data_IF_909821732472
#
_entry.id   IF_909821732472
#
_cell.length_a   1.000
_cell.length_b   1.000
_cell.length_c   1.000
_cell.angle_alpha   90.00
_cell.angle_beta   90.00
_cell.angle_gamma   90.00
#
_symmetry.space_group_name_H-M   'P 1'
#
loop_
_entity.id
_entity.type
_entity.pdbx_description
1 polymer ?
#
# COMPACT_ATOMS: atom_id res chain seq x y z
N UNK A 1 12.83 -29.58 -6.06
CA UNK A 1 12.54 -28.39 -7.02
C UNK A 1 11.96 -27.43 -6.45
N UNK A 2 12.72 -26.19 -6.30
CA UNK A 2 11.97 -25.10 -5.68
C UNK A 2 9.94 -24.84 -6.45
N UNK A 3 9.75 -24.46 -5.25
CA UNK A 3 8.07 -24.12 -5.77
C UNK A 3 8.26 -23.05 -6.70
N UNK A 4 7.69 -22.67 -8.07
CA UNK A 4 7.64 -21.28 -8.44
C UNK A 4 7.16 -20.45 -7.47
N UNK A 5 7.41 -19.41 -7.60
CA UNK A 5 6.79 -17.72 -6.78
C UNK A 5 5.50 -17.82 -8.16
N UNK A 6 4.27 -18.35 -7.44
CA UNK A 6 3.08 -17.87 -8.26
C UNK A 6 2.82 -16.49 -8.53
N UNK A 7 2.39 -15.90 -9.30
CA UNK A 7 1.84 -14.65 -9.82
C UNK A 7 0.28 -14.20 -9.66
N UNK A 8 0.00 -13.20 -9.10
CA UNK A 8 -1.30 -12.77 -9.07
C UNK A 8 -1.97 -11.75 -9.54
N UNK A 9 -2.50 -11.15 -10.46
CA UNK A 9 -2.18 -9.88 -11.41
C UNK A 9 -3.11 -9.12 -10.24
N UNK A 10 -2.63 -7.86 -9.98
CA UNK A 10 -3.07 -6.54 -8.61
C UNK A 10 -3.15 -7.15 -7.35
N UNK A 11 -1.89 -8.51 -6.73
CA UNK A 11 -2.04 -8.91 -5.59
C UNK A 11 -0.59 -9.20 -5.20
N UNK A 12 -0.31 -8.77 -3.97
CA UNK A 12 1.46 -9.70 -3.46
C UNK A 12 0.87 -10.73 -3.56
N UNK A 13 2.02 -11.71 -3.29
CA UNK A 13 2.25 -12.88 -3.28
C UNK A 13 2.99 -12.97 -1.42
N UNK A 14 1.70 -13.13 -0.34
CA UNK A 14 2.54 -13.27 1.01
C UNK A 14 3.31 -14.74 1.33
N UNK A 15 2.75 -15.28 0.75
CA UNK A 15 3.77 -16.84 0.84
C UNK A 15 2.88 -18.14 0.69
N UNK A 16 3.49 -19.29 1.37
CA UNK A 16 2.84 -20.44 1.33
C UNK A 16 2.63 -20.70 3.07
N UNK A 17 1.27 -21.44 2.79
CA UNK A 17 0.24 -21.49 4.28
C UNK A 17 0.10 -23.20 4.22
N UNK A 18 0.02 -23.59 5.08
CA UNK A 18 0.11 -25.19 5.37
C UNK A 18 -1.20 -24.76 6.85
N UNK A 19 -2.03 -25.28 7.28
CA UNK A 19 -3.31 -25.61 8.11
C UNK A 19 -3.55 -23.76 8.91
N UNK A 20 -3.39 -22.88 7.97
CA UNK A 20 -3.53 -21.43 7.88
C UNK A 20 -2.25 -20.68 8.71
N UNK A 21 -1.04 -21.32 9.01
CA UNK A 21 0.43 -21.17 9.28
C UNK A 21 1.02 -20.92 8.40
N UNK A 22 1.55 -19.46 8.25
CA UNK A 22 2.93 -19.20 6.95
C UNK A 22 4.30 -20.37 7.14
N UNK A 23 4.37 -20.77 6.03
CA UNK A 23 5.47 -21.63 6.21
C UNK A 23 6.82 -20.23 5.64
N UNK A 24 7.50 -20.53 7.12
CA UNK A 24 8.84 -19.79 6.46
C UNK A 24 10.11 -20.65 6.51
N UNK A 25 10.14 -22.12 6.32
CA UNK A 25 11.48 -22.72 6.18
C UNK A 25 11.77 -23.05 4.51
N UNK A 26 13.01 -23.18 4.07
CA UNK A 26 13.23 -23.09 2.87
C UNK A 26 12.65 -25.12 2.23
N UNK A 27 12.92 -25.60 3.21
CA UNK A 27 12.40 -26.92 2.58
C UNK A 27 11.41 -27.58 3.69
N UNK A 28 10.44 -27.65 3.60
CA UNK A 28 9.51 -28.50 4.18
C UNK A 28 9.58 -30.10 3.94
N UNK A 29 9.50 -31.11 4.75
CA UNK A 29 9.05 -32.60 4.75
C UNK A 29 7.82 -32.81 4.68
N UNK A 30 6.96 -33.58 3.79
CA UNK A 30 5.45 -33.82 4.10
C UNK A 30 5.70 -35.17 4.11
N UNK A 31 4.95 -36.04 4.94
CA UNK A 31 4.74 -37.55 5.25
C UNK A 31 3.51 -37.90 4.99
N UNK A 32 2.54 -37.08 4.57
CA UNK A 32 0.99 -37.47 4.04
C UNK A 32 0.93 -36.43 3.08
N UNK A 33 -0.62 -36.64 2.76
CA UNK A 33 -1.25 -35.63 1.60
C UNK A 33 -1.56 -34.20 2.41
N UNK A 34 -0.70 -33.25 1.90
CA UNK A 34 -0.97 -31.99 2.32
C UNK A 34 -1.19 -30.79 0.84
N UNK A 35 -2.08 -30.43 1.52
CA UNK A 35 -2.68 -28.52 0.93
C UNK A 35 -1.55 -27.96 1.13
N UNK A 36 -1.11 -27.22 0.10
CA UNK A 36 -0.08 -25.93 0.26
C UNK A 36 -1.28 -24.58 -0.28
N UNK A 37 -1.02 -23.81 0.23
CA UNK A 37 -1.94 -22.56 0.08
C UNK A 37 -1.11 -21.40 -0.62
N UNK A 38 -0.91 -21.01 -2.05
CA UNK A 38 -0.25 -19.55 -2.11
C UNK A 38 -1.59 -18.56 -1.12
N UNK A 39 -1.02 -17.62 -0.94
CA UNK A 39 -1.90 -16.29 0.11
C UNK A 39 -1.37 -15.31 -0.52
N UNK A 40 -2.43 -14.61 -1.08
CA UNK A 40 -2.07 -13.25 -1.66
C UNK A 40 -3.00 -12.17 -1.07
N UNK A 41 -2.48 -10.79 -1.02
CA UNK A 41 -2.71 -9.71 -0.32
C UNK A 41 -2.75 -8.39 -1.57
N UNK A 42 -3.89 -7.82 -1.61
CA UNK A 42 -3.95 -6.60 -2.51
C UNK A 42 -3.13 -5.53 -2.54
N UNK A 43 -2.33 -5.38 -3.70
CA UNK A 43 -1.12 -4.14 -3.02
C UNK A 43 -1.85 -2.83 -2.28
N UNK A 44 -0.20 -2.76 -1.10
CA UNK A 44 -0.69 -1.49 -0.43
C UNK A 44 -0.83 0.42 -1.03
N UNK A 45 -1.93 0.56 -1.00
CA UNK A 45 -2.22 1.42 -1.89
C UNK A 45 -0.58 2.46 -1.47
N UNK A 46 -0.40 3.36 -2.21
CA UNK A 46 0.74 4.46 -2.41
C UNK A 46 0.57 5.70 -1.52
N UNK A 47 0.58 6.09 -0.59
CA UNK A 47 1.03 7.75 -0.08
C UNK A 47 1.09 8.14 -0.92
N UNK A 48 0.66 9.11 -1.24
CA UNK A 48 0.54 10.44 -2.39
C UNK A 48 -0.04 10.19 -3.75
N UNK A 49 -0.29 8.95 -3.90
CA UNK A 49 -0.94 7.94 -5.37
C UNK A 49 -2.28 8.83 -4.84
N UNK A 50 -2.89 9.98 -5.41
CA UNK A 50 -4.53 9.87 -5.03
C UNK A 50 -5.12 9.57 -6.12
N UNK A 51 -4.82 9.88 -7.29
CA UNK A 51 -5.97 9.01 -8.49
C UNK A 51 -5.59 7.64 -8.67
N UNK A 52 -4.91 7.03 -8.03
CA UNK A 52 -4.84 5.13 -8.29
C UNK A 52 -4.05 5.02 -9.01
N UNK A 53 -3.18 5.51 -9.80
CA UNK A 53 -2.28 5.24 -11.18
C UNK A 53 -1.51 4.22 -11.22
N UNK A 54 -0.99 4.04 -9.46
CA UNK A 54 0.15 3.10 -9.12
C UNK A 54 1.46 4.47 -8.82
N UNK A 55 1.11 5.73 -9.19
CA UNK A 55 2.40 6.39 -8.96
C UNK A 55 2.17 7.86 -8.23
N UNK A 56 3.28 8.36 -7.61
CA UNK A 56 2.97 9.49 -7.59
C UNK A 56 3.51 10.62 -8.56
N UNK A 57 2.67 11.17 -8.93
CA UNK A 57 2.66 12.31 -10.17
C UNK A 57 2.20 13.37 -10.01
N UNK A 58 2.53 14.21 -11.05
CA UNK A 58 1.60 15.84 -11.10
C UNK A 58 0.47 15.94 -10.95
N UNK A 59 -0.77 14.80 -11.36
CA UNK A 59 -1.84 15.12 -11.53
C UNK A 59 -2.35 14.94 -10.09
N UNK A 60 -1.63 14.04 -9.10
CA UNK A 60 -1.79 13.79 -7.27
C UNK A 60 -1.50 15.20 -6.85
N UNK A 61 -0.59 15.65 -7.13
CA UNK A 61 -0.64 17.03 -6.50
C UNK A 61 -1.44 18.60 -6.77
N UNK A 62 -1.58 18.04 -7.93
CA UNK A 62 -2.78 18.92 -8.27
C UNK A 62 -4.20 18.82 -7.24
N UNK A 63 -4.81 18.07 -7.74
CA UNK A 63 -5.53 17.10 -6.79
C UNK A 63 -5.90 17.22 -5.27
N UNK A 64 -4.59 17.46 -4.59
CA UNK A 64 -4.38 18.20 -3.48
C UNK A 64 -4.27 19.47 -3.58
N UNK A 65 -4.08 19.67 -4.24
CA UNK A 65 -3.89 21.47 -4.26
C UNK A 65 -4.83 22.48 -4.23
N UNK A 66 -5.97 21.31 -5.37
CA UNK A 66 -7.08 21.93 -5.50
C UNK A 66 -8.53 21.96 -3.93
N UNK A 67 -7.98 19.86 -3.91
CA UNK A 67 -8.39 20.26 -2.39
C UNK A 67 -8.16 21.07 -1.00
N UNK A 68 -6.81 21.27 -0.97
CA UNK A 68 -6.08 22.47 0.29
C UNK A 68 -6.62 23.92 0.20
N UNK A 69 -7.10 24.21 -1.20
CA UNK A 69 -8.03 25.28 -1.27
C UNK A 69 -9.14 25.50 -1.44
N UNK A 70 -10.16 24.56 -1.25
CA UNK A 70 -11.25 24.18 -1.52
C UNK A 70 -12.08 24.43 -2.24
N UNK A 71 -11.13 24.14 -3.43
CA UNK A 71 -11.89 23.82 -4.98
C UNK A 71 -12.34 22.53 -5.44
N UNK A 72 -12.14 21.72 -4.75
CA UNK A 72 -12.58 19.97 -5.61
C UNK A 72 -12.49 19.59 -3.74
N UNK A 73 -13.24 18.77 -4.16
CA UNK A 73 -13.26 17.35 -2.70
C UNK A 73 -12.59 16.29 -3.45
N UNK A 74 -12.13 14.97 -2.43
CA UNK A 74 -11.66 13.74 -2.06
C UNK A 74 -12.36 13.08 -2.06
N UNK A 75 -12.68 11.70 -2.45
CA UNK A 75 -13.04 10.45 -1.92
C UNK A 75 -12.26 9.87 -0.48
N UNK A 76 -13.61 9.01 0.38
CA UNK A 76 -12.48 8.69 1.52
C UNK A 76 -11.32 7.95 1.31
N UNK A 77 -11.30 7.42 -0.16
CA UNK A 77 -10.11 6.26 -0.20
C UNK A 77 -8.81 7.54 -0.82
N UNK A 78 -9.10 8.61 -1.50
CA UNK A 78 -8.03 9.56 -2.02
C UNK A 78 -7.85 10.19 -0.71
N UNK A 79 -8.48 10.53 0.19
CA UNK A 79 -8.29 11.02 1.58
C UNK A 79 -7.48 9.97 2.18
N UNK A 80 -7.27 8.92 2.48
CA UNK A 80 -6.57 7.62 3.15
C UNK A 80 -5.05 7.67 2.16
N UNK A 81 -4.88 8.49 1.38
CA UNK A 81 -3.62 8.49 0.69
C UNK A 81 -3.36 9.92 0.82
N UNK A 82 -3.76 10.95 1.19
CA UNK A 82 -3.45 12.53 0.85
C UNK A 82 -2.70 13.07 2.32
N UNK A 83 -2.48 12.20 3.48
CA UNK A 83 -1.37 12.99 4.04
C UNK A 83 -0.26 12.40 4.29
N UNK A 84 0.00 12.86 3.26
CA UNK A 84 2.09 12.66 3.15
C UNK A 84 3.16 12.84 4.03
N UNK A 85 2.48 14.19 4.90
CA UNK A 85 3.45 13.93 5.91
C UNK A 85 3.18 13.52 7.22
N UNK A 86 2.36 12.94 7.63
CA UNK A 86 1.78 12.13 8.64
C UNK A 86 1.23 12.85 9.63
N UNK A 87 1.02 14.00 9.33
CA UNK A 87 0.25 15.05 10.68
C UNK A 87 -0.91 15.46 11.07
N UNK A 88 -1.92 14.20 10.13
CA UNK A 88 -2.90 14.08 10.70
C UNK A 88 -3.69 15.03 9.85
N UNK A 89 -3.42 16.20 8.90
CA UNK A 89 -3.94 17.06 8.14
C UNK A 89 -3.83 16.86 6.44
N UNK A 90 -4.80 17.47 5.61
CA UNK A 90 -4.46 16.91 4.31
C UNK A 90 -4.91 18.73 4.11
N UNK A 91 -3.30 19.53 3.43
CA UNK A 91 -3.55 20.45 3.28
C UNK A 91 -2.38 20.69 2.20
N UNK A 92 -1.76 22.11 2.10
CA UNK A 92 -0.79 22.35 0.99
C UNK A 92 0.41 21.78 1.25
N UNK A 93 1.02 21.50 2.41
CA UNK A 93 2.22 20.69 2.63
C UNK A 93 2.56 19.79 1.83
N UNK A 94 1.16 18.91 1.73
CA UNK A 94 0.89 17.49 1.19
C UNK A 94 1.52 17.83 -0.49
N UNK A 95 0.48 18.08 -0.64
CA UNK A 95 0.26 18.99 -2.32
C UNK A 95 1.91 19.27 -2.58
N UNK A 96 2.56 19.82 -1.49
CA UNK A 96 4.17 20.40 -2.13
C UNK A 96 5.27 19.53 -2.17
N UNK A 97 4.72 18.35 -1.21
CA UNK A 97 5.84 16.91 -1.19
C UNK A 97 5.15 15.85 -2.03
N UNK A 98 4.30 15.68 -2.93
CA UNK A 98 3.56 14.90 -3.85
C UNK A 98 3.96 15.88 -5.23
N UNK A 99 4.27 17.09 -5.50
CA UNK A 99 4.92 17.84 -6.57
C UNK A 99 6.51 17.94 -6.03
N UNK A 100 6.88 17.59 -4.75
CA UNK A 100 8.43 17.21 -4.87
C UNK A 100 8.95 15.77 -5.61
N UNK A 101 7.81 14.97 -4.91
CA UNK A 101 8.17 13.65 -5.30
C UNK A 101 7.82 12.75 -7.00
N UNK A 102 7.12 13.97 -7.40
CA UNK A 102 6.80 13.91 -8.82
C UNK A 102 8.14 14.28 -9.34
N UNK A 103 8.58 15.05 -9.48
CA UNK A 103 9.87 16.10 -10.02
C UNK A 103 11.24 15.11 -9.57
N UNK A 104 11.38 14.08 -8.43
CA UNK A 104 12.23 13.88 -8.40
C UNK A 104 12.80 12.17 -8.73
N UNK A 105 11.41 11.56 -8.67
CA UNK A 105 11.09 10.21 -8.89
C UNK A 105 11.12 9.31 -7.21
N UNK A 106 11.07 10.41 -6.59
CA UNK A 106 11.27 9.61 -5.27
C UNK A 106 10.05 9.92 -4.19
N UNK A 107 9.80 8.67 -3.37
CA UNK A 107 9.04 8.61 -2.86
C UNK A 107 9.00 9.33 -1.43
N UNK A 108 8.30 10.48 -1.03
CA UNK A 108 8.26 11.31 0.08
C UNK A 108 8.79 10.51 1.26
N UNK A 109 9.10 11.23 2.88
CA UNK A 109 9.28 10.20 3.58
C UNK A 109 7.46 10.12 4.17
N UNK A 110 7.24 8.82 3.58
CA UNK A 110 5.78 8.35 3.95
C UNK A 110 6.44 7.84 5.58
N UNK A 111 5.36 8.56 6.41
CA UNK A 111 5.00 7.85 8.01
C UNK A 111 4.38 6.32 7.30
N UNK A 112 5.10 5.12 7.56
CA UNK A 112 3.86 4.40 7.24
C UNK A 112 3.33 4.13 8.00
N UNK A 113 1.86 4.16 7.91
CA UNK A 113 0.65 3.82 8.88
C UNK A 113 1.01 3.21 9.84
N UNK A 114 1.74 3.54 10.85
CA UNK A 114 1.74 2.77 12.03
C UNK A 114 1.05 2.16 11.97
N UNK A 115 0.93 0.41 12.02
CA UNK A 115 0.20 -1.29 12.63
C UNK A 115 -1.16 -0.78 12.31
N UNK A 116 -2.08 -1.38 11.82
CA UNK A 116 -3.21 -1.80 12.40
C UNK A 116 -3.54 -3.39 12.65
N UNK A 117 -2.06 -3.80 13.16
CA UNK A 117 -1.94 -4.75 14.10
C UNK A 117 -2.32 -4.28 15.63
N UNK A 118 -4.22 -3.80 15.48
CA UNK A 118 -4.53 -3.67 16.72
C UNK A 118 -6.15 -3.17 16.85
N UNK A 119 -6.95 -3.64 15.94
CA UNK A 119 -7.96 -4.11 15.89
C UNK A 119 -8.42 -5.71 16.25
N UNK A 120 -8.07 -5.52 17.70
CA UNK A 120 -9.21 -6.64 18.37
C UNK A 120 -10.23 -6.01 18.88
N UNK A 121 -11.34 -6.51 17.62
CA UNK A 121 -12.47 -6.36 18.36
C UNK A 121 -13.52 -7.46 18.69
N UNK A 122 -14.51 -7.78 19.99
CA UNK A 122 -14.80 -7.89 21.14
C UNK A 122 -15.60 -9.08 20.44
#
# INVERSE_FOLDING_TARGET
>A
SEIPVPTHEGMVFVGWFIDGGLVTDEIITVEEDTVIHAVFEPEAPVIGDINGDGTIGIDDALMLMRYAIGTEGLTDEQIARADINGDGAVDVFDALLALRAALNGEQPPCIKPQNMAGKTEA
#
